data_IF_576836650485
#
_entry.id   IF_576836650485
#
_cell.length_a   1.000
_cell.length_b   1.000
_cell.length_c   1.000
_cell.angle_alpha   90.00
_cell.angle_beta   90.00
_cell.angle_gamma   90.00
#
_symmetry.space_group_name_H-M   'P 1'
#
loop_
_entity.id
_entity.type
_entity.pdbx_description
1 polymer ?
#
# COMPACT_ATOMS: atom_id res chain seq x y z
N UNK A 1 10.46 -27.88 35.51
CA UNK A 1 11.02 -27.45 34.02
C UNK A 1 9.66 -27.26 33.35
N UNK A 2 9.54 -25.93 32.87
CA UNK A 2 8.41 -25.15 31.78
C UNK A 2 8.74 -26.10 30.69
N UNK A 3 7.71 -26.49 29.81
CA UNK A 3 6.64 -26.88 28.42
C UNK A 3 5.95 -25.76 27.85
N UNK A 4 6.14 -26.00 26.45
CA UNK A 4 5.11 -25.26 25.39
C UNK A 4 4.57 -26.20 24.79
N UNK A 5 3.40 -25.95 24.77
CA UNK A 5 3.02 -26.79 23.32
C UNK A 5 1.73 -26.19 22.74
N UNK A 6 2.13 -25.84 21.47
CA UNK A 6 1.30 -25.14 20.51
C UNK A 6 0.25 -26.25 19.65
N UNK A 7 -0.92 -25.49 19.56
CA UNK A 7 -1.85 -26.13 18.92
C UNK A 7 -1.51 -26.88 17.31
N UNK A 8 -0.08 -26.36 17.00
CA UNK A 8 1.15 -26.89 15.24
C UNK A 8 1.14 -27.69 15.87
N UNK A 9 1.86 -28.48 16.91
CA UNK A 9 2.12 -29.31 17.34
C UNK A 9 4.12 -28.63 17.98
N UNK A 10 4.09 -27.63 17.89
CA UNK A 10 5.72 -27.15 18.24
C UNK A 10 5.47 -27.12 19.65
N UNK A 11 7.05 -27.21 20.24
CA UNK A 11 7.05 -27.05 21.76
C UNK A 11 7.97 -25.70 22.54
N UNK A 12 8.57 -24.40 20.94
CA UNK A 12 8.98 -23.46 21.18
C UNK A 12 8.47 -22.80 21.94
N UNK A 13 8.79 -21.47 22.17
CA UNK A 13 8.70 -20.71 23.04
C UNK A 13 7.56 -19.62 22.30
N UNK A 14 8.20 -19.70 20.87
CA UNK A 14 7.64 -18.84 19.87
C UNK A 14 7.67 -19.92 18.53
N UNK A 15 6.38 -19.66 17.98
CA UNK A 15 6.19 -19.63 16.41
C UNK A 15 6.18 -18.44 15.22
N UNK A 16 6.58 -19.17 14.27
CA UNK A 16 6.39 -18.32 13.15
C UNK A 16 4.70 -18.80 11.92
N UNK A 17 4.05 -18.46 11.82
CA UNK A 17 2.94 -18.41 10.94
C UNK A 17 2.32 -17.64 10.53
N UNK A 18 1.70 -18.21 8.91
CA UNK A 18 1.78 -17.00 7.51
C UNK A 18 0.27 -17.49 7.17
N UNK A 19 -0.48 -18.02 8.18
CA UNK A 19 -1.91 -18.62 7.36
C UNK A 19 -3.40 -18.04 8.39
N UNK A 20 -3.85 -17.54 7.82
CA UNK A 20 -5.04 -17.52 8.77
C UNK A 20 -5.54 -17.97 9.97
N UNK A 21 -5.69 -18.42 11.10
CA UNK A 21 -6.47 -19.05 11.96
C UNK A 21 -6.42 -19.24 13.60
N UNK A 22 -6.76 -20.20 14.23
CA UNK A 22 -6.73 -19.92 15.72
C UNK A 22 -5.15 -20.22 15.95
N UNK A 23 -4.42 -19.96 16.81
CA UNK A 23 -3.31 -20.41 17.41
C UNK A 23 -3.47 -20.48 18.99
N UNK A 24 -3.73 -21.11 19.44
CA UNK A 24 -3.08 -21.61 20.76
C UNK A 24 -2.18 -21.98 21.44
N UNK A 25 -1.39 -21.85 22.60
CA UNK A 25 -0.29 -22.01 23.52
C UNK A 25 -0.86 -22.89 24.70
N UNK A 26 -0.28 -23.73 25.10
CA UNK A 26 -0.13 -24.49 26.41
C UNK A 26 0.42 -24.39 27.07
N UNK A 27 1.21 -23.70 28.35
CA UNK A 27 2.52 -23.62 28.91
C UNK A 27 2.13 -24.73 30.45
N UNK A 28 3.31 -25.48 30.44
CA UNK A 28 3.13 -26.11 31.61
C UNK A 28 4.39 -26.11 32.79
N UNK A 29 4.12 -25.77 33.89
CA UNK A 29 5.43 -25.97 34.71
C UNK A 29 5.07 -27.25 35.69
N UNK A 30 5.96 -27.30 37.16
CA UNK A 30 5.72 -28.41 38.13
C UNK A 30 4.50 -28.14 38.46
N UNK A 31 3.87 -27.16 38.44
CA UNK A 31 2.77 -26.72 39.43
C UNK A 31 1.61 -26.49 38.91
N UNK A 32 1.62 -25.76 37.52
CA UNK A 32 0.03 -25.59 36.74
C UNK A 32 0.44 -25.53 35.33
N UNK A 33 -1.02 -25.58 34.56
CA UNK A 33 -0.49 -25.77 32.92
C UNK A 33 -1.89 -24.24 32.78
N UNK A 34 -1.08 -23.53 32.00
CA UNK A 34 -1.99 -22.41 31.79
C UNK A 34 -2.09 -22.52 29.94
N UNK A 35 -3.04 -22.01 29.48
CA UNK A 35 -3.65 -21.83 28.13
C UNK A 35 -3.57 -20.18 27.86
N UNK A 36 -3.14 -19.85 26.50
CA UNK A 36 -3.31 -18.64 25.21
C UNK A 36 -3.90 -18.71 24.33
N UNK A 37 -4.58 -18.23 24.08
CA UNK A 37 -5.37 -18.10 22.64
C UNK A 37 -4.71 -16.75 21.82
N UNK A 38 -4.81 -16.89 20.22
CA UNK A 38 -4.86 -15.77 19.07
C UNK A 38 -5.69 -16.14 18.22
N UNK A 39 -6.36 -15.25 17.66
CA UNK A 39 -6.90 -15.56 16.40
C UNK A 39 -5.99 -14.68 15.18
N UNK A 40 -5.90 -15.11 14.02
CA UNK A 40 -5.09 -14.38 12.67
C UNK A 40 -5.84 -14.46 12.09
N UNK A 41 -6.15 -13.25 11.30
CA UNK A 41 -7.08 -12.92 10.62
C UNK A 41 -6.27 -11.82 9.13
N UNK A 42 -6.42 -12.85 7.87
CA UNK A 42 -5.65 -11.97 6.85
C UNK A 42 -6.86 -11.00 6.00
N UNK A 43 -6.51 -10.07 5.93
CA UNK A 43 -7.71 -9.30 4.70
C UNK A 43 -7.15 -9.22 3.27
N UNK A 44 -8.04 -9.48 3.10
CA UNK A 44 -7.88 -9.38 1.52
C UNK A 44 -7.69 -7.67 0.99
N UNK A 45 -6.38 -7.33 0.32
CA UNK A 45 -6.04 -6.69 -0.05
C UNK A 45 -6.35 -6.13 -1.27
N UNK A 46 -7.50 -4.66 -1.50
CA UNK A 46 -7.12 -4.56 -3.37
C UNK A 46 -6.08 -3.57 -3.38
N UNK A 47 -4.76 -3.96 -4.37
CA UNK A 47 -3.91 -2.70 -4.88
C UNK A 47 -4.24 -1.65 -5.28
N UNK A 48 -3.50 -0.68 -4.59
CA UNK A 48 -3.93 0.17 -5.43
C UNK A 48 -3.08 1.04 -6.55
N UNK A 49 -3.97 1.53 -7.50
CA UNK A 49 -3.95 1.97 -9.00
C UNK A 49 -4.04 3.27 -9.53
N UNK A 50 -2.99 4.13 -9.95
CA UNK A 50 -3.08 4.91 -10.11
C UNK A 50 -2.43 5.16 -12.05
N UNK A 51 -2.35 3.94 -12.55
CA UNK A 51 -2.17 3.92 -13.86
C UNK A 51 -0.58 3.71 -14.24
N UNK A 52 -0.37 3.36 -15.25
CA UNK A 52 0.74 3.43 -15.90
C UNK A 52 1.63 4.83 -16.17
N UNK A 53 3.01 4.43 -16.60
CA UNK A 53 3.88 5.50 -16.84
C UNK A 53 3.36 6.01 -18.16
N UNK A 54 3.14 7.98 -18.01
CA UNK A 54 2.61 8.24 -19.11
C UNK A 54 3.34 9.91 -19.47
N UNK A 55 2.62 10.27 -20.54
CA UNK A 55 3.04 11.62 -20.44
C UNK A 55 1.94 12.62 -21.57
N UNK A 56 2.11 14.06 -21.39
CA UNK A 56 1.59 15.16 -21.89
C UNK A 56 2.54 15.92 -22.32
N UNK A 57 1.73 16.83 -23.30
CA UNK A 57 2.59 17.70 -23.74
C UNK A 57 2.51 19.55 -23.01
N UNK A 58 3.45 19.93 -22.89
CA UNK A 58 3.26 21.00 -22.03
C UNK A 58 2.42 21.87 -22.34
N UNK A 59 1.97 22.52 -21.36
CA UNK A 59 0.79 23.33 -20.71
C UNK A 59 -0.64 22.51 -20.58
N UNK A 60 -0.23 21.17 -20.98
CA UNK A 60 -1.62 20.44 -20.33
C UNK A 60 -1.69 19.83 -18.94
N UNK A 61 -2.43 19.42 -18.62
CA UNK A 61 -2.76 18.59 -17.06
C UNK A 61 -2.96 17.67 -17.00
N UNK A 62 -2.90 16.57 -15.99
CA UNK A 62 -3.16 15.22 -16.42
C UNK A 62 -4.01 15.16 -14.59
N UNK A 63 -4.98 14.37 -14.19
CA UNK A 63 -5.90 13.89 -13.13
C UNK A 63 -5.39 12.39 -13.09
N UNK A 64 -4.91 12.29 -11.58
CA UNK A 64 -4.79 10.86 -10.99
C UNK A 64 -5.65 10.87 -9.94
N UNK A 65 -6.12 9.34 -9.85
CA UNK A 65 -7.55 9.17 -9.16
C UNK A 65 -7.36 8.03 -8.49
N UNK A 66 -6.47 7.56 -6.92
CA UNK A 66 -6.19 7.20 -5.79
C UNK A 66 -7.33 5.40 -6.08
N UNK A 67 -8.90 6.27 -6.35
CA UNK A 67 -9.87 5.39 -6.06
C UNK A 67 -10.79 5.48 -4.53
N UNK A 68 -11.89 5.52 -4.14
CA UNK A 68 -12.56 5.96 -3.29
C UNK A 68 -13.00 5.19 -2.29
N UNK A 69 -12.22 3.85 -2.24
CA UNK A 69 -11.94 2.33 -1.57
C UNK A 69 -11.40 2.77 -0.09
N UNK A 70 -10.36 3.70 0.08
CA UNK A 70 -9.58 3.92 0.61
C UNK A 70 -9.95 4.37 1.92
N UNK A 71 -9.45 4.89 3.14
CA UNK A 71 -9.49 5.97 4.58
C UNK A 71 -8.73 6.75 4.53
N UNK A 72 -7.43 7.05 4.03
CA UNK A 72 -6.51 8.24 3.77
C UNK A 72 -5.82 8.23 2.56
N UNK A 73 -5.19 8.98 1.86
CA UNK A 73 -4.49 9.05 1.03
C UNK A 73 -3.48 10.36 1.40
N UNK A 74 -2.26 9.82 0.96
CA UNK A 74 -0.97 10.66 0.77
C UNK A 74 0.08 10.61 -0.59
N UNK A 75 -0.27 11.63 -1.17
CA UNK A 75 0.17 12.20 -2.11
C UNK A 75 1.96 12.88 -2.43
N UNK A 76 2.48 12.60 -3.12
CA UNK A 76 4.28 12.75 -3.94
C UNK A 76 3.83 14.72 -3.02
N UNK A 77 3.03 15.44 -3.26
CA UNK A 77 3.26 16.74 -2.95
C UNK A 77 2.68 17.05 -1.62
N UNK A 78 2.02 16.35 -0.83
CA UNK A 78 1.09 16.26 0.42
C UNK A 78 0.09 16.15 0.72
N UNK A 79 -0.78 16.21 -0.77
CA UNK A 79 -2.14 16.27 -0.68
C UNK A 79 -2.82 14.84 -0.25
N UNK A 80 -3.92 14.73 0.76
CA UNK A 80 -4.53 13.97 1.11
C UNK A 80 -6.05 13.86 0.72
N UNK A 81 -6.42 14.58 -0.84
CA UNK A 81 -7.48 13.94 -1.40
C UNK A 81 -7.01 12.75 -2.20
N UNK A 82 -8.36 12.40 -2.66
CA UNK A 82 -8.39 10.45 -3.74
C UNK A 82 -8.21 11.03 -4.70
N UNK A 83 -8.14 12.35 -5.14
CA UNK A 83 -7.43 12.47 -6.63
C UNK A 83 -6.45 13.80 -6.23
N UNK A 84 -5.60 13.93 -7.48
CA UNK A 84 -4.59 15.17 -8.14
C UNK A 84 -4.66 15.22 -9.43
N UNK A 85 -4.23 16.55 -9.33
CA UNK A 85 -4.25 16.73 -10.62
C UNK A 85 -2.83 17.73 -10.55
N UNK A 86 -2.02 17.86 -11.64
CA UNK A 86 -0.34 18.11 -12.27
C UNK A 86 -0.42 18.38 -13.60
N UNK A 87 0.62 18.92 -13.35
CA UNK A 87 1.38 19.48 -15.16
C UNK A 87 2.69 19.41 -14.70
N UNK A 88 3.09 19.14 -13.69
CA UNK A 88 4.47 19.03 -13.48
C UNK A 88 5.29 17.39 -13.82
N UNK A 89 6.04 17.23 -14.69
CA UNK A 89 6.93 15.55 -14.80
C UNK A 89 7.75 15.55 -13.17
N UNK A 90 7.57 13.70 -13.30
CA UNK A 90 8.55 13.34 -12.85
C UNK A 90 7.59 12.21 -12.04
N UNK A 91 8.16 11.89 -10.98
CA UNK A 91 7.65 10.49 -10.14
C UNK A 91 6.53 10.86 -9.49
N UNK A 92 5.55 10.37 -10.01
CA UNK A 92 4.11 10.54 -9.23
C UNK A 92 3.67 9.24 -8.40
N UNK A 93 4.31 9.50 -7.00
CA UNK A 93 3.26 8.35 -6.01
C UNK A 93 2.02 8.53 -5.06
N UNK A 94 1.43 7.82 -4.61
CA UNK A 94 0.64 7.87 -3.64
C UNK A 94 0.86 6.66 -2.83
N UNK A 95 0.61 6.77 -1.32
CA UNK A 95 0.43 6.27 -0.17
C UNK A 95 -1.20 6.27 -0.11
N UNK A 96 -1.66 5.23 0.51
CA UNK A 96 -3.48 4.54 1.30
C UNK A 96 -3.12 3.61 2.02
N UNK A 97 -4.33 4.09 2.60
CA UNK A 97 -4.36 3.00 4.59
C UNK A 97 -5.73 2.46 3.71
N UNK A 98 -6.19 1.59 3.41
CA UNK A 98 -7.41 0.69 3.60
C UNK A 98 -8.50 0.74 4.98
N UNK A 99 -9.55 0.05 5.21
CA UNK A 99 -10.23 0.26 6.40
C UNK A 99 -9.81 -1.04 7.42
N UNK A 100 -8.89 -2.00 7.22
CA UNK A 100 -7.91 -2.89 7.57
C UNK A 100 -6.02 -2.32 8.15
N UNK A 101 -6.42 -1.21 7.78
CA UNK A 101 -4.85 -0.42 8.63
C UNK A 101 -3.79 -1.00 7.39
N UNK A 102 -4.58 -1.75 6.04
CA UNK A 102 -3.25 -2.01 5.65
C UNK A 102 -2.81 -0.82 4.68
N UNK A 103 -1.36 -0.78 4.50
CA UNK A 103 -0.67 0.23 4.41
C UNK A 103 -0.38 -0.23 2.63
N UNK A 104 -0.66 0.55 1.40
CA UNK A 104 -0.18 0.22 0.28
C UNK A 104 -0.42 1.72 -0.22
N UNK A 105 0.62 1.57 -1.28
CA UNK A 105 1.59 2.40 -2.50
C UNK A 105 1.51 2.44 -3.85
N UNK A 106 1.56 2.92 -4.42
CA UNK A 106 1.27 2.92 -6.44
C UNK A 106 1.92 4.13 -7.04
N UNK A 107 3.38 4.00 -7.88
CA UNK A 107 3.64 5.12 -8.30
C UNK A 107 3.68 4.65 -9.78
N UNK A 108 4.00 5.79 -10.70
CA UNK A 108 4.10 5.79 -12.14
C UNK A 108 4.61 7.34 -12.82
N UNK A 109 5.58 7.29 -13.76
CA UNK A 109 6.84 8.08 -13.85
C UNK A 109 5.45 9.25 -15.32
N UNK A 110 5.37 10.40 -15.28
CA UNK A 110 5.01 11.57 -15.79
C UNK A 110 5.83 12.35 -16.26
N UNK A 111 5.83 12.10 -17.72
CA UNK A 111 6.68 13.02 -18.52
C UNK A 111 6.42 13.74 -19.73
N UNK A 112 6.70 15.50 -19.27
CA UNK A 112 6.20 16.73 -20.06
C UNK A 112 7.38 16.72 -21.39
N UNK A 113 6.14 16.43 -22.45
CA UNK A 113 6.79 16.56 -23.62
C UNK A 113 6.76 18.18 -24.61
N UNK A 114 8.02 18.92 -24.70
CA UNK A 114 7.69 20.32 -25.20
C UNK A 114 7.02 20.53 -26.22
N UNK A 115 6.24 21.48 -26.20
CA UNK A 115 5.78 21.80 -27.56
C UNK A 115 6.73 22.09 -28.49
N UNK A 116 6.15 21.83 -30.01
CA UNK A 116 7.24 22.36 -30.98
C UNK A 116 7.38 23.72 -31.46
N UNK A 117 8.87 23.75 -31.76
CA UNK A 117 8.83 24.96 -32.26
C UNK A 117 8.19 26.11 -33.14
N UNK A 118 7.32 27.03 -32.48
CA UNK A 118 6.77 28.27 -33.90
C UNK A 118 7.27 28.56 -34.51
N UNK A 119 7.13 28.07 -35.85
CA UNK A 119 7.46 29.17 -37.28
C UNK A 119 6.70 30.19 -37.58
N UNK A 120 7.42 31.11 -36.93
CA UNK A 120 6.90 32.53 -37.57
C UNK A 120 7.56 32.48 -39.63
N UNK A 121 6.42 32.46 -40.57
CA UNK A 121 6.14 32.34 -41.55
C UNK A 121 6.59 33.97 -41.85
N UNK A 122 7.85 33.96 -42.41
CA UNK A 122 7.56 35.91 -42.59
C UNK A 122 7.28 35.78 -44.34
N UNK A 123 6.48 36.77 -44.79
CA UNK A 123 5.83 36.81 -46.00
C UNK A 123 6.62 37.66 -46.51
N UNK A 124 7.99 37.85 -46.89
CA UNK A 124 8.38 39.14 -48.54
C UNK A 124 7.36 39.56 -48.84
#
# INVERSE_FOLDING_TARGET
MTSYLWNTGDTTQTIIVNEPGEYYVTVTDELCTLSDTIELTYYPVTPVNIGNDTSICQGQQITFDAGAIYRSYLWYNGSTSQTITTSTGGLIWVQVIDENNCQLSDSLQLTINPLPPNRTIYHD
#
